data_IF_570697965942
#
_entry.id   IF_570697965942
#
_cell.length_a   1.000
_cell.length_b   1.000
_cell.length_c   1.000
_cell.angle_alpha   90.00
_cell.angle_beta   90.00
_cell.angle_gamma   90.00
#
_symmetry.space_group_name_H-M   'P 1'
#
loop_
_entity.id
_entity.type
_entity.pdbx_description
1 polymer ?
#
# COMPACT_ATOMS: atom_id res chain seq x y z
N UNK A 1 -11.46 12.10 17.04
CA UNK A 1 -10.61 11.09 17.07
C UNK A 1 -11.04 9.04 17.35
N UNK A 2 -10.39 8.47 17.09
CA UNK A 2 -11.12 7.06 17.33
C UNK A 2 -9.99 6.48 17.81
N UNK A 3 -10.03 5.10 18.90
CA UNK A 3 -9.03 4.49 19.37
C UNK A 3 -9.14 3.22 18.50
N UNK A 4 -7.84 2.87 17.99
CA UNK A 4 -8.17 1.91 16.57
C UNK A 4 -8.29 0.67 17.42
N UNK A 5 -7.08 0.54 18.77
CA UNK A 5 -6.98 -0.44 19.96
C UNK A 5 -8.02 -0.66 20.45
N UNK A 6 -9.08 -0.11 20.58
CA UNK A 6 -10.40 -0.19 21.56
C UNK A 6 -11.18 -0.63 20.38
N UNK A 7 -11.56 -1.07 18.72
CA UNK A 7 -11.87 -1.74 17.76
C UNK A 7 -11.18 -2.71 17.42
N UNK A 8 -10.20 -3.04 17.18
CA UNK A 8 -9.34 -3.74 16.80
C UNK A 8 -8.39 -5.03 17.58
N UNK A 9 -8.68 -6.02 17.63
CA UNK A 9 -7.89 -6.63 18.25
C UNK A 9 -6.59 -6.81 17.50
N UNK A 10 -5.36 -5.99 17.60
CA UNK A 10 -4.38 -6.05 17.21
C UNK A 10 -3.38 -6.81 17.54
N UNK A 11 -2.69 -8.06 16.52
CA UNK A 11 -1.52 -8.75 16.84
C UNK A 11 -0.41 -8.25 15.90
N UNK A 12 0.75 -8.34 16.47
CA UNK A 12 2.07 -8.94 16.18
C UNK A 12 1.92 -10.38 16.10
N UNK A 13 2.06 -10.59 14.73
CA UNK A 13 2.12 -12.27 14.11
C UNK A 13 3.19 -12.62 13.86
N UNK A 14 4.61 -11.78 13.74
CA UNK A 14 6.23 -12.01 13.69
C UNK A 14 5.89 -12.34 12.24
N UNK A 15 7.84 -12.46 12.05
CA UNK A 15 8.18 -12.28 10.97
C UNK A 15 7.91 -13.47 10.02
N UNK A 16 8.10 -13.29 8.70
CA UNK A 16 8.58 -14.37 7.97
C UNK A 16 9.61 -14.85 7.78
N UNK A 17 10.12 -16.51 8.19
CA UNK A 17 11.16 -17.01 7.84
C UNK A 17 11.86 -17.23 6.16
N UNK A 18 11.85 -16.02 5.86
CA UNK A 18 12.50 -16.17 4.41
C UNK A 18 13.93 -17.28 4.50
N UNK A 19 13.74 -17.45 2.51
CA UNK A 19 14.82 -18.40 2.69
C UNK A 19 16.02 -17.43 1.80
N UNK A 20 16.81 -17.20 2.31
CA UNK A 20 18.06 -16.19 1.62
C UNK A 20 18.54 -17.15 -0.05
N UNK A 21 18.40 -15.73 -0.67
CA UNK A 21 19.21 -16.38 -2.23
C UNK A 21 17.75 -17.57 -3.12
N UNK A 22 16.56 -17.32 -2.32
CA UNK A 22 15.98 -17.83 -2.92
C UNK A 22 14.20 -17.50 -2.87
N UNK A 23 13.95 -16.57 -3.74
CA UNK A 23 13.02 -15.81 -3.47
C UNK A 23 11.73 -16.44 -3.77
N UNK A 24 11.67 -17.43 -4.45
CA UNK A 24 10.36 -18.33 -5.31
C UNK A 24 10.02 -19.08 -3.79
N UNK A 25 11.04 -19.78 -3.07
CA UNK A 25 10.38 -20.38 -1.47
C UNK A 25 10.44 -19.06 0.13
N UNK A 26 10.98 -17.93 -0.55
CA UNK A 26 10.64 -16.90 0.40
C UNK A 26 8.87 -16.51 0.21
N UNK A 27 8.60 -16.28 -1.27
CA UNK A 27 7.11 -15.68 -1.68
C UNK A 27 6.11 -16.73 -1.16
N UNK A 28 6.63 -18.11 -1.01
CA UNK A 28 5.95 -19.73 -0.94
C UNK A 28 5.12 -19.12 0.60
N UNK A 29 6.55 -19.16 1.54
CA UNK A 29 6.58 -18.49 2.82
C UNK A 29 5.53 -17.89 3.08
N UNK A 30 5.94 -16.38 2.36
CA UNK A 30 4.50 -15.31 2.63
C UNK A 30 3.51 -15.48 2.47
N UNK A 31 3.07 -16.18 1.23
CA UNK A 31 1.86 -16.55 1.21
C UNK A 31 1.18 -17.48 1.98
N UNK A 32 1.76 -18.39 2.28
CA UNK A 32 1.34 -19.42 3.82
C UNK A 32 0.77 -18.74 4.99
N UNK A 33 1.96 -17.64 5.22
CA UNK A 33 1.35 -16.74 6.27
C UNK A 33 0.56 -15.42 6.10
N UNK A 34 0.69 -15.17 4.95
CA UNK A 34 -0.76 -14.57 4.64
C UNK A 34 -1.85 -14.83 4.63
N UNK A 35 -2.12 -16.65 3.95
CA UNK A 35 -2.66 -17.37 4.14
C UNK A 35 -3.66 -17.64 5.77
N UNK A 36 -2.40 -18.07 6.43
CA UNK A 36 -3.15 -18.12 7.81
C UNK A 36 -3.82 -17.11 8.48
N UNK A 37 -3.24 -15.51 8.68
CA UNK A 37 -4.33 -14.46 9.07
C UNK A 37 -5.43 -14.83 8.30
N UNK A 38 -5.45 -14.70 7.01
CA UNK A 38 -7.32 -14.84 6.13
C UNK A 38 -7.86 -16.67 6.81
N UNK A 39 -7.26 -16.92 6.87
CA UNK A 39 -8.02 -18.14 7.82
C UNK A 39 -8.79 -18.61 8.96
N UNK A 40 -7.97 -17.26 9.83
CA UNK A 40 -8.72 -16.34 10.60
C UNK A 40 -9.36 -15.74 10.95
N UNK A 41 -10.06 -15.27 10.56
CA UNK A 41 -10.81 -13.96 9.52
C UNK A 41 -9.99 -12.34 9.97
N UNK A 42 -8.50 -12.81 10.25
CA UNK A 42 -7.91 -11.43 10.21
C UNK A 42 -7.81 -10.42 8.94
N UNK A 43 -7.41 -9.56 9.36
CA UNK A 43 -7.51 -8.93 8.42
C UNK A 43 -5.42 -8.60 8.43
N UNK A 44 -5.15 -9.26 7.08
CA UNK A 44 -3.68 -8.92 6.93
C UNK A 44 -2.78 -7.30 6.93
N UNK A 45 -2.20 -7.14 7.31
CA UNK A 45 -1.57 -6.00 7.29
C UNK A 45 0.18 -6.08 7.26
N UNK A 46 1.11 -6.47 6.35
CA UNK A 46 2.21 -6.53 6.19
C UNK A 46 3.43 -5.28 5.78
N UNK A 47 4.16 -5.94 6.30
CA UNK A 47 5.20 -4.55 6.40
C UNK A 47 6.63 -5.17 6.13
N UNK A 48 6.76 -4.65 5.00
CA UNK A 48 8.18 -4.50 4.17
C UNK A 48 8.97 -5.54 4.06
N UNK A 49 9.75 -5.48 3.36
CA UNK A 49 10.77 -5.82 2.49
C UNK A 49 10.69 -5.16 1.20
N UNK A 50 11.28 -5.46 0.16
CA UNK A 50 10.74 -5.10 -1.20
C UNK A 50 9.99 -5.00 -1.75
N UNK A 51 9.52 -4.45 -3.17
CA UNK A 51 7.93 -4.74 -3.66
C UNK A 51 7.77 -5.94 -3.79
N UNK A 52 8.33 -6.76 -4.35
CA UNK A 52 8.17 -8.10 -4.81
C UNK A 52 7.32 -9.31 -3.85
N UNK A 53 6.42 -8.40 -2.38
CA UNK A 53 6.74 -9.34 -1.48
C UNK A 53 4.69 -9.36 -1.58
N UNK A 54 4.56 -8.09 -2.42
CA UNK A 54 3.20 -7.74 -2.25
C UNK A 54 2.21 -8.82 -3.97
N UNK A 55 3.12 -9.22 -4.99
CA UNK A 55 2.87 -10.69 -5.37
C UNK A 55 2.69 -12.15 -4.34
N UNK A 56 3.13 -12.29 -3.34
CA UNK A 56 2.97 -13.45 -2.39
C UNK A 56 2.24 -13.05 -2.17
N UNK A 57 1.91 -11.66 -1.24
CA UNK A 57 0.50 -11.33 -0.60
C UNK A 57 -0.99 -11.47 -1.30
N UNK A 58 -0.82 -11.07 -2.27
CA UNK A 58 -2.19 -10.89 -3.09
C UNK A 58 -2.09 -12.14 -3.60
N UNK A 59 -1.42 -13.01 -4.03
CA UNK A 59 -1.44 -14.53 -4.12
C UNK A 59 -2.41 -15.39 -2.71
N UNK A 60 -1.92 -15.14 -1.51
CA UNK A 60 -2.58 -15.87 -0.53
C UNK A 60 -4.31 -15.05 -0.47
N UNK A 61 -4.29 -13.96 -0.87
CA UNK A 61 -5.57 -12.94 -0.95
C UNK A 61 -6.47 -13.49 -2.26
N UNK A 62 -5.76 -13.73 -3.28
CA UNK A 62 -6.18 -14.32 -4.07
C UNK A 62 -7.23 -15.61 -4.28
N UNK A 63 -6.89 -16.39 -3.01
CA UNK A 63 -7.56 -17.74 -2.95
C UNK A 63 -8.42 -17.76 -2.28
N UNK A 64 -8.89 -16.74 -1.14
CA UNK A 64 -9.85 -16.34 -0.29
C UNK A 64 -10.85 -15.51 -1.47
N UNK A 65 -10.26 -14.32 -2.43
CA UNK A 65 -11.03 -14.02 -3.39
C UNK A 65 -11.01 -13.85 -4.71
N UNK A 66 -11.95 -13.58 -5.38
CA UNK A 66 -12.03 -14.06 -6.44
C UNK A 66 -11.44 -12.76 -7.67
N UNK A 67 -12.35 -11.40 -7.23
CA UNK A 67 -12.29 -10.79 -8.19
C UNK A 67 -11.58 -9.75 -6.62
N UNK A 68 -10.81 -8.93 -7.12
CA UNK A 68 -10.13 -8.34 -6.02
C UNK A 68 -9.99 -6.76 -7.32
N UNK A 69 -10.10 -5.27 -5.90
CA UNK A 69 -9.59 -4.44 -6.58
C UNK A 69 -8.41 -4.08 -5.78
N UNK A 70 -7.03 -2.97 -6.62
CA UNK A 70 -6.29 -2.98 -6.05
C UNK A 70 -5.96 -1.19 -6.47
N UNK A 71 -5.51 -0.75 -5.31
CA UNK A 71 -4.77 0.47 -5.24
C UNK A 71 -3.31 0.67 -4.80
N UNK A 72 -2.43 0.57 -6.07
CA UNK A 72 -0.40 0.83 -6.05
C UNK A 72 -0.33 2.21 -5.81
N UNK A 73 0.28 2.67 -4.55
CA UNK A 73 0.87 3.93 -3.94
C UNK A 73 2.18 3.78 -4.29
N UNK A 74 2.82 4.40 -5.35
CA UNK A 74 4.05 4.39 -5.67
C UNK A 74 4.53 5.31 -6.88
N UNK A 75 6.19 5.86 -6.89
CA UNK A 75 6.52 6.25 -7.56
C UNK A 75 6.95 5.92 -9.14
N UNK A 76 6.87 4.20 -9.15
CA UNK A 76 7.19 3.20 -10.13
C UNK A 76 5.74 2.78 -10.29
N UNK A 77 5.94 2.12 -11.32
CA UNK A 77 4.32 1.32 -11.85
C UNK A 77 5.06 0.02 -11.91
N UNK A 78 5.82 -0.64 -11.14
CA UNK A 78 5.98 -2.02 -10.99
C UNK A 78 5.49 -3.65 -12.02
N UNK A 79 5.22 -2.87 -13.37
CA UNK A 79 4.69 -3.51 -14.14
C UNK A 79 5.38 -4.03 -15.41
N UNK A 80 6.87 -4.32 -15.17
CA UNK A 80 8.08 -4.60 -16.28
C UNK A 80 7.66 -6.49 -16.22
N UNK A 81 8.12 -6.93 -17.68
CA UNK A 81 7.90 -8.23 -18.23
C UNK A 81 8.80 -8.80 -16.86
N UNK A 82 9.91 -8.42 -16.70
CA UNK A 82 10.92 -9.04 -15.56
C UNK A 82 11.87 -7.90 -14.90
N UNK A 83 12.88 -7.81 -13.71
CA UNK A 83 13.50 -7.13 -13.22
C UNK A 83 14.89 -7.00 -14.34
N UNK A 84 15.41 -6.33 -13.90
CA UNK A 84 17.03 -5.79 -14.44
C UNK A 84 17.59 -6.81 -14.40
N UNK A 85 17.65 -8.04 -13.84
CA UNK A 85 18.43 -9.09 -13.89
C UNK A 85 18.25 -9.93 -14.55
N UNK A 86 16.57 -9.90 -14.96
CA UNK A 86 16.26 -10.96 -15.94
C UNK A 86 14.92 -11.61 -14.98
N UNK A 87 14.65 -11.84 -13.27
CA UNK A 87 13.97 -12.33 -12.70
C UNK A 87 12.77 -11.89 -12.90
N UNK A 88 11.61 -13.09 -12.74
CA UNK A 88 10.43 -12.87 -12.84
C UNK A 88 9.72 -12.10 -11.60
N UNK A 89 10.18 -12.43 -10.20
CA UNK A 89 9.80 -11.83 -9.01
C UNK A 89 10.60 -11.16 -8.39
N UNK A 90 10.87 -9.78 -8.79
CA UNK A 90 11.28 -8.91 -9.00
C UNK A 90 10.58 -7.72 -8.19
N UNK A 91 11.19 -6.84 -7.62
CA UNK A 91 9.91 -5.51 -6.85
C UNK A 91 9.54 -4.56 -8.06
N UNK A 92 10.37 -4.53 -9.43
CA UNK A 92 9.77 -3.94 -10.61
C UNK A 92 8.85 -4.69 -11.18
N UNK A 93 8.44 -5.93 -11.03
CA UNK A 93 7.84 -6.81 -11.71
C UNK A 93 6.77 -7.59 -10.99
N UNK A 94 6.34 -7.14 -10.00
CA UNK A 94 4.97 -8.04 -9.19
C UNK A 94 3.85 -7.50 -9.86
N UNK A 95 3.10 -6.04 -10.34
CA UNK A 95 2.21 -6.15 -11.16
C UNK A 95 1.91 -6.76 -11.82
N UNK A 96 2.51 -6.98 -12.93
CA UNK A 96 2.80 -8.04 -14.16
C UNK A 96 2.26 -9.37 -13.35
N UNK A 97 3.15 -9.82 -12.19
CA UNK A 97 3.16 -11.18 -11.58
C UNK A 97 1.31 -11.53 -11.58
N UNK A 98 0.89 -10.08 -10.73
CA UNK A 98 -0.74 -10.23 -9.96
C UNK A 98 -1.27 -10.22 -10.95
N UNK A 99 -1.36 -9.81 -12.43
CA UNK A 99 -2.43 -9.80 -12.85
C UNK A 99 -2.57 -11.03 -14.04
N UNK A 100 -1.55 -11.79 -13.75
CA UNK A 100 -1.02 -13.33 -14.01
C UNK A 100 -1.95 -14.66 -13.42
N UNK A 101 -1.92 -14.19 -12.09
CA UNK A 101 -3.38 -14.35 -11.11
C UNK A 101 -4.93 -14.34 -11.63
N UNK A 102 -5.38 -13.62 -12.27
CA UNK A 102 -6.37 -13.66 -12.95
C UNK A 102 -7.51 -12.91 -12.08
N UNK A 103 -7.06 -12.85 -10.96
CA UNK A 103 -8.03 -12.26 -9.45
C UNK A 103 -7.81 -10.59 -9.87
N UNK A 104 -7.18 -9.75 -10.27
CA UNK A 104 -7.52 -8.26 -10.16
C UNK A 104 -7.57 -8.48 -11.90
N UNK A 105 -8.65 -7.86 -12.26
CA UNK A 105 -8.80 -6.79 -13.62
C UNK A 105 -8.39 -5.19 -13.86
N UNK A 106 -7.65 -4.98 -14.97
CA UNK A 106 -7.24 -3.31 -15.03
C UNK A 106 -8.05 -2.51 -14.28
N UNK A 107 -9.33 -2.77 -14.88
CA UNK A 107 -10.30 -1.34 -14.92
C UNK A 107 -10.90 -1.22 -13.09
N UNK A 108 -10.20 -2.58 -12.02
CA UNK A 108 -10.12 -2.18 -10.89
C UNK A 108 -8.72 -2.13 -10.48
N UNK A 109 -7.53 -1.36 -11.22
CA UNK A 109 -6.45 -0.91 -10.79
C UNK A 109 -6.76 0.68 -10.65
N UNK A 110 -5.45 0.84 -9.78
CA UNK A 110 -4.91 2.14 -10.08
C UNK A 110 -3.88 2.72 -9.16
N UNK A 111 -2.74 3.20 -9.75
CA UNK A 111 -1.81 3.76 -9.55
C UNK A 111 -1.81 5.43 -8.90
N UNK A 112 -0.95 5.51 -8.20
CA UNK A 112 -1.32 6.66 -7.43
C UNK A 112 0.37 7.54 -7.31
N UNK A 113 0.75 8.25 -7.91
CA UNK A 113 2.32 9.02 -7.71
C UNK A 113 3.36 8.55 -8.24
N UNK A 114 3.03 7.92 -10.09
CA UNK A 114 4.47 7.75 -10.76
C UNK A 114 4.74 8.88 -11.41
N UNK A 115 6.20 8.56 -11.32
CA UNK A 115 7.30 10.20 -11.62
C UNK A 115 8.32 9.36 -12.28
N UNK A 116 9.57 10.51 -12.59
CA UNK A 116 10.52 10.21 -12.97
C UNK A 116 10.92 9.58 -14.15
N UNK A 117 11.74 9.43 -13.95
CA UNK A 117 12.27 8.75 -16.11
C UNK A 117 11.47 7.17 -15.90
N UNK A 118 11.02 6.51 -14.73
CA UNK A 118 10.48 5.09 -15.31
C UNK A 118 9.15 5.33 -14.90
N UNK A 119 8.30 4.23 -15.08
CA UNK A 119 8.40 3.63 -16.80
C UNK A 119 8.67 4.11 -18.14
N UNK A 120 9.28 3.56 -18.61
CA UNK A 120 9.25 4.37 -20.07
C UNK A 120 8.08 3.69 -20.93
N UNK A 121 7.60 4.48 -22.26
CA UNK A 121 6.58 4.38 -23.40
C UNK A 121 5.84 2.85 -23.09
N UNK A 122 7.12 2.21 -23.22
CA UNK A 122 6.17 0.89 -23.38
C UNK A 122 5.44 -0.06 -22.37
N UNK A 123 5.96 0.32 -21.35
CA UNK A 123 5.23 0.00 -19.98
C UNK A 123 3.85 0.99 -20.04
N UNK A 124 3.96 2.37 -20.20
CA UNK A 124 2.91 2.92 -20.49
C UNK A 124 1.88 2.36 -21.19
N UNK A 125 2.31 2.01 -22.61
CA UNK A 125 1.38 1.58 -23.13
C UNK A 125 0.73 0.05 -23.04
N UNK A 126 1.69 -0.73 -22.15
CA UNK A 126 1.36 -1.85 -21.78
C UNK A 126 0.12 -1.57 -20.78
N UNK A 127 0.31 -0.73 -19.84
CA UNK A 127 -0.85 0.09 -18.59
C UNK A 127 -1.64 -0.10 -19.60
N UNK A 128 -2.20 1.16 -20.46
CA UNK A 128 -3.24 1.55 -21.23
C UNK A 128 -3.94 0.30 -21.59
N UNK A 129 -2.99 -0.53 -22.32
CA UNK A 129 -3.90 -2.16 -22.83
C UNK A 129 -4.31 -2.94 -22.03
N UNK A 130 -3.66 -2.64 -20.98
CA UNK A 130 -4.89 -3.56 -19.35
C UNK A 130 -5.77 -2.33 -19.01
N UNK A 131 -6.20 -1.82 -19.53
CA UNK A 131 -7.18 -0.80 -18.51
C UNK A 131 -6.88 -0.04 -17.04
N UNK A 132 -5.47 0.00 -17.43
CA UNK A 132 -5.21 0.91 -16.02
C UNK A 132 -5.56 2.18 -15.81
N UNK A 133 -5.99 2.84 -14.73
CA UNK A 133 -5.75 3.64 -14.12
C UNK A 133 -4.41 4.36 -13.58
N UNK A 134 -3.70 5.14 -13.75
CA UNK A 134 -3.19 5.88 -12.94
C UNK A 134 -2.67 7.85 -13.04
N UNK A 135 -2.61 8.08 -11.71
CA UNK A 135 -2.58 9.86 -11.77
C UNK A 135 -0.56 9.88 -11.27
N UNK A 136 -0.32 10.55 -12.16
CA UNK A 136 0.91 11.00 -11.89
C UNK A 136 1.16 12.33 -10.71
N UNK A 137 1.97 12.70 -10.05
CA UNK A 137 2.13 13.58 -9.40
C UNK A 137 1.68 15.49 -10.07
N UNK A 138 1.82 15.18 -11.48
CA UNK A 138 1.07 16.49 -11.95
C UNK A 138 -0.63 15.94 -11.56
N UNK A 139 -1.24 15.10 -12.11
CA UNK A 139 -2.27 14.80 -11.70
C UNK A 139 -3.00 15.05 -10.17
N UNK A 140 -1.64 14.69 -9.24
CA UNK A 140 -1.98 15.19 -7.84
C UNK A 140 -1.95 16.68 -7.53
N UNK A 141 -1.41 17.32 -7.99
CA UNK A 141 -0.97 19.49 -8.28
C UNK A 141 -2.86 19.56 -8.87
N UNK A 142 -3.07 18.96 -10.09
CA UNK A 142 -3.84 19.79 -10.87
C UNK A 142 -5.20 19.34 -10.02
N UNK A 143 -5.35 17.66 -9.49
CA UNK A 143 -6.76 17.92 -9.11
C UNK A 143 -7.12 17.50 -7.39
N UNK A 144 -6.10 17.47 -6.60
CA UNK A 144 -5.58 17.30 -5.30
C UNK A 144 -5.83 15.72 -4.83
N UNK A 145 -5.89 15.76 -3.89
CA UNK A 145 -5.75 14.21 -3.14
C UNK A 145 -6.93 13.50 -2.45
N UNK A 146 -8.33 14.52 -2.48
CA UNK A 146 -9.34 14.28 -2.59
C UNK A 146 -10.07 13.99 -3.40
N UNK A 147 -10.27 13.89 -4.66
CA UNK A 147 -10.56 13.94 -5.50
C UNK A 147 -9.87 12.69 -5.93
N UNK A 148 -8.42 12.29 -6.19
CA UNK A 148 -7.88 11.33 -6.57
C UNK A 148 -8.06 9.87 -5.60
N UNK A 149 -8.36 10.51 -4.22
CA UNK A 149 -8.71 9.19 -3.27
C UNK A 149 -10.17 8.56 -3.60
N UNK A 150 -11.45 9.75 -4.18
CA UNK A 150 -12.32 9.12 -4.51
C UNK A 150 -12.17 7.99 -6.03
N UNK A 151 -11.82 8.70 -6.63
CA UNK A 151 -11.79 8.19 -7.72
C UNK A 151 -11.24 6.91 -8.05
N UNK A 152 -9.88 6.82 -7.47
CA UNK A 152 -9.28 5.43 -6.94
C UNK A 152 -10.15 4.44 -6.37
N UNK A 153 -10.89 5.01 -4.86
CA UNK A 153 -11.78 4.17 -4.28
C UNK A 153 -12.94 3.57 -5.07
N UNK A 154 -13.57 4.48 -5.79
CA UNK A 154 -14.39 3.80 -6.86
C UNK A 154 -14.44 2.80 -7.50
N UNK A 155 -13.25 3.02 -7.94
CA UNK A 155 -13.13 1.89 -9.24
C UNK A 155 -12.13 0.94 -8.53
N UNK A 156 -11.33 0.44 -7.69
CA UNK A 156 -11.09 -0.17 -6.68
C UNK A 156 -12.09 -1.13 -6.37
N UNK A 157 -13.51 -0.45 -5.69
CA UNK A 157 -14.83 -0.96 -5.63
C UNK A 157 -15.79 -1.65 -5.97
N UNK A 158 -15.64 -1.33 -7.60
CA UNK A 158 -16.62 -1.70 -8.70
C UNK A 158 -16.38 -3.32 -9.35
N UNK A 159 -17.54 -3.80 -8.44
CA UNK A 159 -17.98 -5.46 -8.56
C UNK A 159 -16.70 -6.25 -7.87
N UNK A 160 -16.01 -6.06 -7.51
CA UNK A 160 -15.13 -6.78 -6.73
C UNK A 160 -15.77 -7.60 -5.44
N UNK A 161 -14.90 -8.42 -4.87
CA UNK A 161 -15.10 -9.33 -3.70
C UNK A 161 -14.21 -8.63 -2.79
N UNK A 162 -13.28 -7.97 -2.82
CA UNK A 162 -12.28 -7.48 -1.55
C UNK A 162 -11.25 -6.03 -2.60
N UNK A 163 -10.84 -5.96 -1.63
CA UNK A 163 -9.96 -4.44 -1.99
C UNK A 163 -8.70 -4.75 -1.11
N UNK A 164 -7.31 -4.69 -2.19
CA UNK A 164 -5.93 -4.20 -1.91
C UNK A 164 -5.07 -3.01 -1.46
N UNK A 165 -4.44 -2.66 -0.82
CA UNK A 165 -3.67 -1.14 -1.29
C UNK A 165 -2.27 -1.90 -0.81
N UNK A 166 -1.47 -1.50 -1.82
CA UNK A 166 -0.12 -1.45 -1.75
C UNK A 166 0.20 -0.14 -1.50
N UNK A 167 1.43 0.07 -0.29
CA UNK A 167 1.99 1.47 -0.25
C UNK A 167 3.40 1.43 -0.43
N UNK A 168 3.85 1.70 -1.52
CA UNK A 168 5.52 2.14 -1.51
C UNK A 168 6.46 2.98 -0.77
N UNK A 169 6.97 2.97 0.38
CA UNK A 169 7.51 4.40 1.23
C UNK A 169 7.63 5.58 -0.16
N UNK A 170 8.59 5.17 -1.30
CA UNK A 170 9.20 6.35 -2.18
C UNK A 170 8.37 6.76 -2.54
N UNK A 171 7.26 6.57 -2.65
CA UNK A 171 5.75 7.90 -2.50
C UNK A 171 6.12 8.92 -2.65
N UNK A 172 6.08 9.19 -0.85
CA UNK A 172 7.00 10.28 -0.45
C UNK A 172 8.27 11.15 -1.52
N UNK A 173 7.97 12.50 -1.57
CA UNK A 173 9.36 13.44 -1.33
C UNK A 173 10.75 12.87 -0.43
N UNK A 174 11.74 12.67 -0.87
CA UNK A 174 12.55 12.36 -0.44
C UNK A 174 13.45 13.15 0.93
N UNK A 175 12.61 14.22 1.11
CA UNK A 175 12.79 15.29 2.07
C UNK A 175 11.68 14.63 3.36
N UNK A 176 10.93 13.74 2.95
CA UNK A 176 9.63 13.35 4.07
C UNK A 176 10.14 11.70 4.03
N UNK A 177 10.61 11.36 3.38
CA UNK A 177 11.29 9.68 3.05
C UNK A 177 12.00 9.36 2.57
N UNK A 178 13.39 9.71 3.37
CA UNK A 178 14.84 9.54 2.73
C UNK A 178 15.10 8.14 2.97
N UNK A 179 14.70 7.41 3.56
CA UNK A 179 15.11 5.69 4.01
C UNK A 179 14.23 4.91 3.21
N UNK A 180 14.45 4.88 1.66
CA UNK A 180 14.05 3.85 0.77
C UNK A 180 15.36 3.80 -0.27
N UNK A 181 15.14 2.45 -1.05
CA UNK A 181 15.69 2.22 -2.43
C UNK A 181 15.86 3.01 -3.45
N UNK A 182 14.93 3.13 -3.82
CA UNK A 182 15.08 4.30 -4.94
C UNK A 182 14.41 5.53 -5.07
N UNK A 183 14.53 6.08 -3.76
CA UNK A 183 13.70 7.83 -3.94
C UNK A 183 13.79 8.55 -4.94
N UNK A 184 12.73 9.08 -5.26
CA UNK A 184 12.46 10.14 -6.91
C UNK A 184 11.73 11.25 -6.28
N UNK A 185 12.50 12.21 -6.30
CA UNK A 185 12.13 14.02 -6.19
C UNK A 185 10.75 14.03 -6.45
N UNK A 186 9.90 15.19 -5.62
CA UNK A 186 8.64 16.10 -6.47
C UNK A 186 7.58 14.56 -5.76
N UNK A 187 7.71 13.90 -4.65
CA UNK A 187 6.18 12.87 -4.47
C UNK A 187 5.75 13.42 -3.38
N UNK A 188 4.53 12.90 -3.04
CA UNK A 188 3.58 12.82 -1.82
C UNK A 188 4.47 13.85 -0.22
N UNK A 189 3.91 15.19 -0.29
CA UNK A 189 4.50 15.53 1.03
C UNK A 189 3.66 14.27 2.09
N UNK A 190 4.54 14.70 3.25
CA UNK A 190 3.80 13.37 4.55
C UNK A 190 2.09 14.04 4.86
N UNK A 191 1.69 15.35 4.60
CA UNK A 191 0.25 15.92 4.49
C UNK A 191 -0.89 15.32 3.41
N UNK A 192 -0.24 14.87 2.71
CA UNK A 192 -0.86 14.13 1.32
C UNK A 192 -0.91 12.92 1.27
N UNK A 193 -0.33 12.38 1.76
CA UNK A 193 -0.15 10.71 2.10
C UNK A 193 -0.90 10.46 3.25
N UNK A 194 -0.84 11.34 4.51
CA UNK A 194 -1.58 11.18 5.45
C UNK A 194 -3.40 11.21 5.07
N UNK A 195 -3.68 12.60 4.32
CA UNK A 195 -5.18 12.52 3.65
C UNK A 195 -5.42 11.41 2.66
N UNK A 196 -4.35 11.34 2.02
CA UNK A 196 -5.02 9.95 1.07
C UNK A 196 -4.93 8.90 1.59
N UNK A 197 -4.36 8.58 2.72
CA UNK A 197 -4.44 7.10 3.80
C UNK A 197 -6.12 7.11 4.35
N UNK A 198 -6.10 8.23 4.98
CA UNK A 198 -7.44 8.35 5.95
C UNK A 198 -9.21 8.51 5.00
N UNK A 199 -8.55 8.55 3.53
CA UNK A 199 -9.91 9.16 3.05
C UNK A 199 -9.87 7.44 2.14
N UNK A 200 -8.44 6.89 1.91
CA UNK A 200 -8.77 5.36 1.37
C UNK A 200 -8.79 4.72 2.50
N UNK A 201 -9.01 4.72 4.07
CA UNK A 201 -8.81 3.34 5.06
C UNK A 201 -10.49 3.88 5.52
N UNK A 202 -11.23 4.85 5.17
CA UNK A 202 -12.94 4.81 5.15
C UNK A 202 -14.15 4.19 4.30
N UNK A 203 -12.76 4.18 2.84
CA UNK A 203 -13.51 3.80 1.55
C UNK A 203 -13.95 2.17 1.46
N UNK A 204 -13.37 1.75 2.47
CA UNK A 204 -13.36 0.02 2.58
C UNK A 204 -14.12 -0.89 2.99
N UNK A 205 -14.30 -1.90 2.94
CA UNK A 205 -15.09 -2.49 4.24
C UNK A 205 -14.15 -3.29 4.72
N UNK A 206 -13.39 -3.23 6.20
CA UNK A 206 -12.28 -3.68 6.95
C UNK A 206 -12.28 -5.09 6.61
N UNK A 207 -13.46 -6.30 6.67
CA UNK A 207 -13.68 -7.55 6.81
C UNK A 207 -13.22 -8.12 5.58
N UNK A 208 -13.19 -7.25 4.27
CA UNK A 208 -12.21 -7.47 3.50
C UNK A 208 -11.65 -7.11 2.28
N UNK A 209 -10.37 -6.70 2.91
CA UNK A 209 -9.42 -5.27 3.12
C UNK A 209 -8.11 -6.19 2.92
N UNK A 210 -6.91 -5.88 2.37
CA UNK A 210 -5.56 -6.02 2.81
C UNK A 210 -4.53 -4.82 2.88
N UNK A 211 -3.51 -4.58 2.97
CA UNK A 211 -2.49 -3.75 3.13
C UNK A 211 -1.05 -4.22 3.50
N UNK A 212 -0.35 -3.45 2.56
CA UNK A 212 0.96 -3.61 2.36
C UNK A 212 1.76 -2.18 2.83
N UNK A 213 2.98 -2.21 3.30
CA UNK A 213 4.01 -1.33 3.32
C UNK A 213 4.97 -1.55 2.81
N UNK A 214 5.94 -1.08 1.77
CA UNK A 214 7.54 -1.26 1.48
C UNK A 214 8.25 -0.61 1.36
N UNK A 215 9.74 -1.40 0.69
CA UNK A 215 10.52 -0.88 0.71
C UNK A 215 11.13 0.78 1.85
N UNK A 216 10.69 0.45 2.72
CA UNK A 216 11.12 1.17 4.06
C UNK A 216 12.51 0.71 4.38
N UNK A 217 13.34 1.40 4.22
CA UNK A 217 15.18 0.86 4.39
C UNK A 217 15.63 1.73 5.38
N UNK A 218 15.47 1.08 6.78
CA UNK A 218 16.03 2.03 7.57
C UNK A 218 17.10 2.35 7.84
N UNK A 219 18.06 1.32 7.10
CA UNK A 219 19.53 1.84 6.93
C UNK A 219 20.01 2.88 6.09
N UNK A 220 19.21 3.47 5.60
CA UNK A 220 19.34 4.76 4.65
C UNK A 220 18.31 5.98 5.59
N UNK A 221 17.71 5.55 6.66
CA UNK A 221 16.96 6.73 6.83
C UNK A 221 17.63 7.40 7.78
N UNK A 222 17.32 8.41 7.94
CA UNK A 222 17.97 9.69 8.63
C UNK A 222 17.41 9.25 10.18
N UNK A 223 18.22 9.42 11.03
CA UNK A 223 18.35 9.01 12.64
C UNK A 223 19.49 9.88 12.97
N UNK A 224 19.34 10.71 14.24
CA UNK A 224 20.10 11.24 15.55
C UNK A 224 20.34 10.23 16.70
N UNK A 225 19.47 8.57 16.15
CA UNK A 225 19.82 7.35 17.13
C UNK A 225 19.55 7.44 18.32
N UNK A 226 18.66 8.59 18.74
CA UNK A 226 17.46 8.72 19.70
C UNK A 226 16.55 9.10 19.32
N UNK A 227 15.62 8.94 18.11
CA UNK A 227 14.34 9.00 17.72
C UNK A 227 14.13 8.03 18.10
N UNK A 228 12.67 7.99 18.57
CA UNK A 228 11.63 7.29 18.90
C UNK A 228 11.16 5.98 18.23
N UNK A 229 11.03 6.81 17.04
CA UNK A 229 10.53 6.48 15.90
C UNK A 229 11.70 5.12 14.62
N UNK A 230 13.00 5.59 15.45
CA UNK A 230 13.84 5.18 14.26
C UNK A 230 14.35 5.93 13.23
N UNK A 231 13.68 6.57 12.81
CA UNK A 231 14.06 7.76 11.87
C UNK A 231 12.79 8.37 11.44
N UNK A 232 13.35 9.31 10.30
CA UNK A 232 12.26 10.25 9.78
C UNK A 232 10.95 8.86 8.68
N UNK A 233 11.50 8.37 7.91
CA UNK A 233 10.93 7.07 7.07
C UNK A 233 10.15 5.95 8.07
N UNK A 234 10.91 5.70 8.70
CA UNK A 234 10.17 4.91 9.79
C UNK A 234 8.87 5.04 10.65
N UNK A 235 9.36 6.39 10.77
CA UNK A 235 8.45 7.26 11.77
C UNK A 235 7.36 7.73 10.95
N UNK A 236 7.19 7.90 10.11
CA UNK A 236 5.99 8.32 8.64
C UNK A 236 5.55 7.22 8.43
N UNK A 237 6.10 5.51 8.15
CA UNK A 237 5.78 4.66 8.00
C UNK A 237 4.68 3.71 9.21
N UNK A 238 5.06 4.15 10.40
CA UNK A 238 4.38 4.08 11.26
C UNK A 238 3.14 4.57 11.43
N UNK A 239 3.00 5.92 11.43
CA UNK A 239 2.34 6.72 11.35
C UNK A 239 0.69 6.74 10.61
N UNK A 240 1.26 6.04 9.32
CA UNK A 240 0.55 5.40 7.65
C UNK A 240 -0.08 4.62 8.51
N UNK A 241 0.25 3.37 9.24
CA UNK A 241 -0.37 2.52 9.75
C UNK A 241 -1.49 2.82 10.75
N UNK A 242 -0.82 3.90 11.62
CA UNK A 242 -1.78 4.42 12.80
C UNK A 242 -3.20 4.82 12.07
N UNK A 243 -2.57 5.55 11.24
CA UNK A 243 -4.19 6.15 10.48
C UNK A 243 -4.93 5.35 9.49
N UNK A 244 -4.25 4.32 8.51
CA UNK A 244 -5.24 3.38 8.46
C UNK A 244 -5.33 2.34 8.96
N UNK A 245 -4.99 1.87 10.36
CA UNK A 245 -6.13 1.69 11.63
C UNK A 245 -7.16 2.23 11.81
N UNK A 246 -6.93 3.28 11.74
CA UNK A 246 -7.89 4.29 12.51
C UNK A 246 -9.46 4.61 11.78
N UNK A 247 -8.70 4.58 10.62
CA UNK A 247 -9.65 4.73 9.29
C UNK A 247 -10.93 3.61 9.16
N UNK A 248 -9.85 2.27 8.99
CA UNK A 248 -10.89 1.14 9.03
C UNK A 248 -11.54 0.88 10.80
N UNK A 249 -11.21 1.32 11.63
CA UNK A 249 -12.35 1.15 12.83
C UNK A 249 -13.22 2.29 12.62
N UNK A 250 -13.02 3.52 12.10
CA UNK A 250 -14.17 4.45 11.53
C UNK A 250 -15.11 4.06 11.03
N UNK A 251 -14.52 3.13 9.85
CA UNK A 251 -15.75 2.36 9.61
C UNK A 251 -16.65 0.83 10.03
N UNK A 252 -15.64 0.39 10.46
CA UNK A 252 -16.15 -0.47 11.23
C UNK A 252 -17.17 -0.29 12.30
N UNK A 253 -17.18 1.17 12.70
CA UNK A 253 -18.47 1.77 13.68
C UNK A 253 -19.21 2.41 12.57
N UNK A 254 -19.51 2.28 11.26
CA UNK A 254 -20.49 3.11 10.75
C UNK A 254 -20.65 4.50 10.83
N UNK A 255 -19.09 4.96 10.59
CA UNK A 255 -18.15 6.80 10.77
C UNK A 255 -17.97 6.25 9.67
N UNK A 256 -18.35 7.59 8.71
CA UNK A 256 -17.56 8.20 7.78
C UNK A 256 -15.86 9.00 7.79
N UNK A 257 -16.50 9.91 9.13
CA UNK A 257 -15.31 10.76 9.33
C UNK A 257 -14.89 10.47 11.13
N UNK A 258 -14.07 11.13 11.90
CA UNK A 258 -13.71 10.99 12.77
C UNK A 258 -14.06 12.56 13.10
N UNK A 259 -14.69 12.82 14.22
CA UNK A 259 -14.86 14.32 14.74
C UNK A 259 -13.16 14.86 15.24
N UNK A 260 -12.95 16.35 15.06
CA UNK A 260 -11.05 16.70 15.10
C UNK A 260 -11.69 16.54 16.91
N UNK A 261 -10.42 16.11 17.34
CA UNK A 261 -10.54 16.59 18.66
C UNK A 261 -10.11 17.78 19.09
N UNK A 262 -11.10 18.51 19.07
CA UNK A 262 -10.75 20.33 19.79
C UNK A 262 -11.34 20.47 21.17
N UNK A 263 -10.56 21.44 22.12
CA UNK A 263 -10.65 20.99 23.88
C UNK A 263 -11.85 21.29 23.78
N UNK A 264 -13.28 21.69 23.98
CA UNK A 264 -14.27 21.18 24.09
C UNK A 264 -14.62 19.90 24.12
N UNK A 265 -14.21 19.23 23.90
CA UNK A 265 -14.22 17.63 23.41
C UNK A 265 -14.13 17.01 24.69
N UNK A 266 -13.60 17.52 25.73
CA UNK A 266 -12.89 16.88 26.70
C UNK A 266 -13.80 17.63 28.10
N UNK A 267 -14.49 18.55 27.81
CA UNK A 267 -15.60 19.50 28.46
C UNK A 267 -16.72 19.36 28.81
N UNK A 268 -17.00 17.72 28.16
CA UNK A 268 -18.46 17.43 28.46
C UNK A 268 -18.80 15.78 29.92
#
# INVERSE_FOLDING_TARGET
>A
GVDPFGVFRTVDYGDVNISPGDVVESHRRMTDKVKEVLDLDGIPVMLGGDHSITFANVRAFAKKYKNIGMIHIDTHADCAPQGLTGFKYDHGAHIRRIMELGCLKGKNYTLIGPRGYWPGPDLYKWMADQDFQWFTMLDVEELGIDKIAKEAADRANDNVDAVYISWDIDTFDPAYAPGTGEPEPNGLTSREGMRLMRLLSTSFDPDRFAFDLVEVAPNYDVSDGNSYNGGITSGLANRLIVELLAGLSLTKKGLTEGKPVRPNFYRG
#
